data_IF_117518902659
#
_entry.id   IF_117518902659
#
_cell.length_a   1.000
_cell.length_b   1.000
_cell.length_c   1.000
_cell.angle_alpha   90.00
_cell.angle_beta   90.00
_cell.angle_gamma   90.00
#
_symmetry.space_group_name_H-M   'P 1'
#
loop_
_entity.id
_entity.type
_entity.pdbx_description
1 polymer ?
#
# COMPACT_ATOMS: atom_id res chain seq x y z
N UNK A 1 -10.45 -16.66 7.19
CA UNK A 1 -8.94 -16.12 6.93
C UNK A 1 -8.42 -15.02 7.47
N UNK A 2 -7.07 -14.52 7.68
CA UNK A 2 -6.82 -13.40 8.23
C UNK A 2 -6.08 -12.71 6.81
N UNK A 3 -6.35 -11.41 6.69
CA UNK A 3 -5.99 -10.87 5.19
C UNK A 3 -5.17 -9.03 5.80
N UNK A 4 -3.80 -9.33 5.81
CA UNK A 4 -3.55 -7.60 5.90
C UNK A 4 -2.94 -6.88 4.56
N UNK A 5 -4.09 -6.06 4.39
CA UNK A 5 -3.88 -4.86 3.30
C UNK A 5 -2.93 -4.03 3.73
N UNK A 6 -2.21 -3.77 2.74
CA UNK A 6 -1.24 -2.52 3.00
C UNK A 6 -1.02 -1.60 2.02
N UNK A 7 -1.19 -0.32 2.70
CA UNK A 7 -1.13 1.16 1.66
C UNK A 7 -0.12 2.16 2.59
N UNK A 8 0.59 2.95 1.72
CA UNK A 8 1.25 4.12 1.71
C UNK A 8 0.40 4.93 2.91
N UNK A 9 -0.72 5.26 2.59
CA UNK A 9 -1.86 6.45 3.37
C UNK A 9 -2.81 5.60 2.94
N UNK A 10 -3.69 6.06 4.39
CA UNK A 10 -5.32 5.07 4.93
C UNK A 10 -5.57 6.45 5.46
N UNK A 11 -6.75 7.06 4.38
CA UNK A 11 -8.09 8.33 5.52
C UNK A 11 -9.23 7.54 4.83
N UNK A 12 -9.83 7.10 5.60
CA UNK A 12 -11.18 6.86 5.18
C UNK A 12 -11.78 8.03 3.98
N UNK A 13 -12.40 7.57 3.04
CA UNK A 13 -13.10 8.75 2.26
C UNK A 13 -12.32 9.32 1.61
N UNK A 14 -11.01 9.24 2.09
CA UNK A 14 -10.02 10.58 0.81
C UNK A 14 -9.18 9.70 -0.16
N UNK A 15 -9.83 9.68 -1.50
CA UNK A 15 -9.40 9.50 -2.96
C UNK A 15 -10.15 8.24 -3.05
N UNK A 16 -9.60 7.69 -4.50
CA UNK A 16 -10.30 6.10 -4.86
C UNK A 16 -9.51 5.24 -4.38
N UNK A 17 -8.35 5.02 -3.76
CA UNK A 17 -7.67 3.87 -3.03
C UNK A 17 -7.89 3.90 -2.20
N UNK A 18 -8.25 4.76 -1.06
CA UNK A 18 -8.49 4.74 0.58
C UNK A 18 -9.84 3.94 0.20
N UNK A 19 -10.80 4.35 -0.70
CA UNK A 19 -12.61 3.88 -0.95
C UNK A 19 -12.66 2.46 -1.31
N UNK A 20 -11.66 2.32 -2.48
CA UNK A 20 -11.65 1.04 -2.73
C UNK A 20 -11.05 -0.38 -2.15
N UNK A 21 -9.88 0.28 -0.94
CA UNK A 21 -9.53 -0.68 -0.15
C UNK A 21 -11.17 -1.06 1.19
N UNK A 22 -11.29 0.39 1.65
CA UNK A 22 -12.70 0.44 2.36
C UNK A 22 -13.61 -0.71 1.87
N UNK A 23 -13.70 -0.51 0.84
CA UNK A 23 -15.41 -1.30 0.28
C UNK A 23 -14.25 -3.01 0.24
N UNK A 24 -13.45 -3.15 0.00
CA UNK A 24 -13.15 -4.44 -0.02
C UNK A 24 -12.81 -4.80 1.21
N UNK A 25 -12.29 -4.05 2.27
CA UNK A 25 -11.80 -4.53 3.62
C UNK A 25 -13.84 -5.07 3.74
N UNK A 26 -14.34 -4.15 3.96
CA UNK A 26 -15.83 -4.68 4.74
C UNK A 26 -16.14 -5.72 3.58
N UNK A 27 -16.17 -5.93 2.17
CA UNK A 27 -16.92 -6.77 1.73
C UNK A 27 -16.33 -8.22 2.03
N UNK A 28 -14.74 -7.87 2.39
CA UNK A 28 -14.12 -9.30 2.46
C UNK A 28 -14.63 -9.57 4.41
N UNK A 29 -14.94 -8.53 5.14
CA UNK A 29 -15.58 -8.92 6.31
C UNK A 29 -16.69 -9.67 6.51
N UNK A 30 -17.58 -9.15 5.74
CA UNK A 30 -19.07 -9.40 5.47
C UNK A 30 -18.95 -10.89 5.14
N UNK A 31 -17.95 -11.35 3.90
CA UNK A 31 -18.08 -12.69 4.13
C UNK A 31 -17.39 -13.61 4.95
N UNK A 32 -16.67 -13.16 6.18
CA UNK A 32 -16.24 -14.01 7.63
C UNK A 32 -14.80 -14.03 7.54
N UNK A 33 -14.13 -12.79 6.92
CA UNK A 33 -12.66 -12.62 7.10
C UNK A 33 -12.20 -11.82 7.74
N UNK A 34 -10.92 -12.00 8.42
CA UNK A 34 -10.64 -10.88 9.34
C UNK A 34 -9.13 -9.97 8.85
N UNK A 35 -9.92 -9.19 8.23
CA UNK A 35 -9.57 -8.00 7.63
C UNK A 35 -8.36 -7.25 8.35
N UNK A 36 -7.28 -6.46 8.61
CA UNK A 36 -6.31 -5.53 8.78
C UNK A 36 -5.55 -4.65 8.18
N UNK A 37 -5.65 -3.46 7.98
CA UNK A 37 -5.42 -2.35 7.07
C UNK A 37 -3.88 -1.63 7.87
N UNK A 38 -2.77 -1.87 7.41
CA UNK A 38 -1.58 -1.48 7.73
C UNK A 38 -1.09 -0.07 6.74
N UNK A 39 -0.36 1.12 7.61
CA UNK A 39 -0.67 1.96 6.78
C UNK A 39 -0.01 3.06 7.74
N UNK A 40 0.83 3.92 6.88
CA UNK A 40 1.45 5.26 8.20
C UNK A 40 0.06 5.67 8.74
N UNK A 41 0.56 6.28 10.32
CA UNK A 41 -0.14 6.75 11.02
C UNK A 41 -1.04 8.05 10.34
N UNK A 42 -2.00 8.21 11.13
CA UNK A 42 -2.75 9.02 11.01
C UNK A 42 -4.09 8.87 12.31
N UNK A 43 -3.84 10.00 12.87
CA UNK A 43 -5.31 10.31 13.87
C UNK A 43 -6.45 9.72 13.64
N UNK A 44 -6.87 10.25 12.26
CA UNK A 44 -8.30 9.41 12.07
C UNK A 44 -8.15 8.19 11.64
N UNK A 45 -7.40 7.24 11.67
CA UNK A 45 -7.76 5.48 11.98
C UNK A 45 -8.13 5.23 13.24
N UNK A 46 -8.61 6.46 14.26
CA UNK A 46 -9.10 6.06 15.57
C UNK A 46 -10.51 6.40 15.38
N UNK A 47 -11.13 6.67 14.26
CA UNK A 47 -12.66 7.16 13.32
C UNK A 47 -13.07 6.16 12.43
N UNK A 48 -12.30 5.53 12.02
CA UNK A 48 -12.55 4.41 11.72
C UNK A 48 -13.27 3.21 12.19
N UNK A 49 -14.13 2.68 11.52
CA UNK A 49 -14.96 1.41 11.37
C UNK A 49 -13.87 0.14 11.40
N UNK A 50 -12.97 0.55 10.94
CA UNK A 50 -12.23 -0.86 9.85
C UNK A 50 -11.11 -0.95 11.07
N UNK A 51 -10.18 -2.26 10.68
CA UNK A 51 -8.92 -2.20 11.93
C UNK A 51 -7.57 -1.71 11.23
N UNK A 52 -7.62 -0.66 11.50
CA UNK A 52 -6.27 0.05 11.22
C UNK A 52 -5.05 0.27 11.92
N UNK A 53 -3.59 -0.47 11.38
CA UNK A 53 -2.70 -0.18 11.90
C UNK A 53 -2.01 0.84 11.72
N UNK A 54 -1.51 2.05 12.35
CA UNK A 54 -0.99 2.68 12.04
C UNK A 54 1.13 2.47 12.32
N UNK A 55 1.86 2.41 11.05
CA UNK A 55 3.38 2.38 11.13
C UNK A 55 3.72 3.51 11.11
N UNK A 56 4.62 4.07 11.72
CA UNK A 56 5.47 5.78 12.23
C UNK A 56 5.97 5.92 10.49
N UNK A 57 5.65 7.06 10.18
CA UNK A 57 6.21 7.40 8.81
C UNK A 57 6.57 8.60 8.86
N UNK A 58 7.41 9.33 8.07
CA UNK A 58 7.67 10.82 7.75
C UNK A 58 6.93 11.41 7.11
N UNK A 59 6.57 12.90 7.49
CA UNK A 59 5.83 13.50 6.76
C UNK A 59 6.35 14.30 5.58
N UNK A 60 6.29 14.23 4.13
CA UNK A 60 6.83 15.45 3.60
C UNK A 60 5.14 16.12 2.58
N UNK A 61 5.82 17.11 3.62
CA UNK A 61 4.90 18.55 3.27
C UNK A 61 4.55 18.79 1.90
N UNK A 62 5.54 18.47 1.03
CA UNK A 62 5.33 19.03 -0.23
C UNK A 62 4.92 18.03 -1.05
N UNK A 63 4.44 17.08 -0.81
CA UNK A 63 3.64 16.06 -1.33
C UNK A 63 2.02 15.91 -0.48
N UNK A 64 1.38 16.42 -1.12
CA UNK A 64 0.03 15.88 -0.69
C UNK A 64 -0.46 14.56 -0.40
N UNK A 65 -0.54 13.91 0.89
CA UNK A 65 -0.43 12.82 1.37
C UNK A 65 0.52 12.02 1.13
N UNK A 66 1.91 12.64 0.82
CA UNK A 66 2.94 12.09 1.34
C UNK A 66 3.56 11.91 2.92
N UNK A 67 3.00 10.19 3.22
CA UNK A 67 3.74 9.86 3.99
C UNK A 67 4.56 8.80 3.54
N UNK A 68 5.36 8.42 4.09
CA UNK A 68 6.53 7.85 3.82
C UNK A 68 6.53 6.94 5.37
N UNK A 69 6.36 5.85 5.09
CA UNK A 69 6.26 4.43 6.20
C UNK A 69 7.62 4.52 6.74
N UNK A 70 8.55 4.76 7.73
CA UNK A 70 9.90 4.43 7.85
C UNK A 70 10.38 3.47 8.89
N UNK A 71 9.18 2.50 9.23
CA UNK A 71 9.72 1.85 10.79
C UNK A 71 9.19 -0.35 9.67
N UNK A 72 10.29 -0.62 9.01
CA UNK A 72 10.00 -1.48 8.36
C UNK A 72 9.60 -2.67 9.71
N UNK A 73 10.44 -3.03 10.76
CA UNK A 73 10.70 -3.90 11.60
C UNK A 73 9.28 -3.71 11.89
N UNK A 74 8.57 -2.51 12.75
CA UNK A 74 7.51 -2.68 13.31
C UNK A 74 6.76 -3.13 12.33
N UNK A 75 6.45 -3.07 11.01
CA UNK A 75 5.50 -3.65 9.70
C UNK A 75 5.77 -5.31 9.94
N UNK A 76 6.48 -5.74 10.04
CA UNK A 76 7.38 -6.98 10.11
C UNK A 76 6.44 -7.84 11.62
N UNK A 77 6.82 -7.41 12.61
CA UNK A 77 6.49 -7.30 13.91
C UNK A 77 4.99 -8.22 13.74
N UNK A 78 4.10 -6.35 13.47
CA UNK A 78 2.58 -6.51 13.87
C UNK A 78 2.20 -7.68 12.79
N UNK A 79 2.55 -8.07 11.35
CA UNK A 79 2.47 -8.94 10.66
C UNK A 79 2.56 -10.17 11.39
N UNK A 80 3.67 -10.69 11.95
CA UNK A 80 3.85 -11.38 12.23
C UNK A 80 2.51 -12.02 13.93
N UNK A 81 2.66 -10.50 14.24
CA UNK A 81 1.59 -10.72 15.46
C UNK A 81 -0.19 -11.34 14.80
N UNK A 82 -0.69 -10.54 13.94
CA UNK A 82 -1.88 -10.61 12.99
C UNK A 82 -1.37 -12.33 11.80
N UNK A 83 -0.29 -13.01 11.87
CA UNK A 83 -0.76 -14.34 11.13
C UNK A 83 -1.59 -14.23 10.16
N UNK A 84 -1.52 -13.58 9.20
CA UNK A 84 -2.18 -13.14 8.33
C UNK A 84 -1.77 -14.21 7.26
N UNK A 85 -3.12 -14.92 6.57
CA UNK A 85 -2.90 -16.19 6.07
C UNK A 85 -2.53 -15.44 4.39
N UNK A 86 -2.39 -14.44 4.07
CA UNK A 86 -2.34 -13.18 2.91
C UNK A 86 -1.81 -11.84 2.95
N UNK A 87 -0.90 -11.39 2.32
CA UNK A 87 -0.64 -9.87 2.32
C UNK A 87 -0.94 -9.23 1.34
N UNK A 88 -2.23 -8.33 0.91
CA UNK A 88 -2.88 -7.99 0.25
C UNK A 88 -2.23 -6.32 -0.33
N UNK A 89 -1.12 -6.01 -1.59
CA UNK A 89 -0.55 -4.58 -1.27
C UNK A 89 -1.34 -4.12 -2.47
N UNK A 90 -1.52 -2.59 -1.92
CA UNK A 90 -2.16 -1.72 -2.28
C UNK A 90 -1.38 -0.46 -3.15
N UNK A 91 -0.24 -0.54 -2.89
CA UNK A 91 1.00 0.47 -2.56
C UNK A 91 2.00 -0.01 -3.66
N UNK A 92 2.65 0.64 -4.69
CA UNK A 92 3.75 0.50 -5.30
C UNK A 92 5.33 1.09 -4.57
N UNK A 93 4.74 2.19 -3.51
CA UNK A 93 6.23 2.89 -2.94
C UNK A 93 6.05 2.43 -1.43
N UNK A 94 6.86 3.40 0.00
CA UNK A 94 7.73 2.79 0.53
C UNK A 94 6.74 1.90 1.53
N UNK A 95 5.53 1.97 1.42
CA UNK A 95 4.86 0.96 2.06
C UNK A 95 4.60 -0.50 1.40
N UNK A 96 4.69 -0.60 0.15
CA UNK A 96 5.11 -1.55 -0.53
C UNK A 96 6.43 -3.14 -0.68
N UNK A 97 7.09 -1.81 -1.03
CA UNK A 97 8.27 -2.50 -0.34
C UNK A 97 8.73 -3.24 1.03
N UNK A 98 8.01 -2.61 1.53
CA UNK A 98 8.49 -3.11 3.23
C UNK A 98 7.50 -3.78 3.22
N UNK A 99 6.31 -4.55 2.57
CA UNK A 99 5.38 -5.49 2.61
C UNK A 99 6.04 -6.67 1.82
N UNK A 100 6.41 -6.36 0.34
CA UNK A 100 7.08 -6.93 -0.52
C UNK A 100 8.46 -7.75 0.88
N UNK A 101 9.31 -7.61 1.59
CA UNK A 101 10.32 -7.55 2.11
C UNK A 101 9.62 -8.07 3.32
N UNK A 102 8.18 -7.78 4.24
CA UNK A 102 7.81 -8.81 5.14
C UNK A 102 6.95 -10.04 4.89
N UNK A 103 6.86 -9.93 3.83
CA UNK A 103 5.67 -11.11 3.11
C UNK A 103 7.39 -12.56 2.77
N UNK A 104 8.37 -11.90 2.41
CA UNK A 104 9.72 -13.22 2.12
C UNK A 104 9.96 -13.27 3.70
N UNK A 105 10.54 -12.65 4.24
CA UNK A 105 10.79 -12.42 6.13
C UNK A 105 9.77 -13.37 6.71
N UNK A 106 8.53 -13.68 6.56
CA UNK A 106 7.40 -14.36 7.46
C UNK A 106 6.72 -15.49 6.55
N UNK A 107 7.57 -15.50 5.62
CA UNK A 107 7.02 -16.80 4.57
C UNK A 107 5.34 -16.70 4.10
N UNK A 108 4.75 -15.48 3.51
CA UNK A 108 3.87 -15.01 3.54
C UNK A 108 3.24 -14.82 2.43
N UNK A 109 2.25 -15.40 1.56
CA UNK A 109 2.03 -15.44 0.12
C UNK A 109 1.49 -14.14 -0.02
N UNK A 110 1.82 -12.93 -1.31
CA UNK A 110 1.64 -11.49 -1.29
C UNK A 110 1.13 -11.20 -2.90
N UNK A 111 0.07 -10.46 -2.50
CA UNK A 111 -0.50 -10.33 -4.33
C UNK A 111 -0.51 -8.72 -4.18
N UNK A 112 -0.74 -8.06 -5.04
CA UNK A 112 -0.72 -6.74 -5.62
C UNK A 112 -2.06 -6.48 -6.28
N UNK A 113 -2.32 -4.85 -5.84
CA UNK A 113 -2.98 -4.23 -7.07
C UNK A 113 -2.61 -2.88 -7.73
N UNK A 114 -2.33 -2.83 -9.16
CA UNK A 114 -1.88 -1.55 -9.40
C UNK A 114 -3.12 -0.29 -9.45
N UNK A 115 -3.01 0.43 -8.70
CA UNK A 115 -3.97 1.44 -8.64
C UNK A 115 -3.74 2.63 -9.52
N UNK A 116 -1.86 2.89 -10.14
CA UNK A 116 -2.15 3.96 -10.55
C UNK A 116 -1.20 3.40 -12.02
N UNK A 117 -0.99 4.25 -13.15
CA UNK A 117 -0.32 3.90 -14.37
C UNK A 117 0.79 5.63 -14.36
N UNK A 118 1.58 4.98 -13.30
CA UNK A 118 3.35 5.31 -13.12
C UNK A 118 3.62 6.68 -14.05
N UNK A 119 3.95 5.88 -15.25
CA UNK A 119 4.54 6.41 -16.32
C UNK A 119 3.32 7.55 -16.39
N UNK A 120 2.31 7.31 -17.31
CA UNK A 120 1.34 8.14 -16.96
C UNK A 120 0.87 9.54 -16.42
N UNK A 121 1.28 8.73 -14.81
CA UNK A 121 1.39 10.12 -13.83
C UNK A 121 1.86 11.03 -13.95
N UNK A 122 3.38 10.78 -14.33
CA UNK A 122 4.65 11.58 -13.98
C UNK A 122 4.45 12.88 -14.56
N UNK A 123 3.28 13.07 -15.36
CA UNK A 123 3.03 14.45 -16.17
C UNK A 123 2.20 15.61 -15.17
N UNK A 124 1.69 15.07 -14.10
CA UNK A 124 0.83 15.01 -13.32
C UNK A 124 1.74 15.22 -11.86
N UNK A 125 2.53 15.02 -11.79
CA UNK A 125 3.31 14.86 -10.39
C UNK A 125 3.36 16.68 -9.98
N UNK A 126 3.55 16.65 -8.89
CA UNK A 126 4.65 18.03 -8.19
C UNK A 126 5.75 18.08 -8.49
N UNK A 127 6.40 17.10 -8.71
CA UNK A 127 7.77 17.37 -8.97
C UNK A 127 7.98 17.35 -10.31
N UNK A 128 8.47 18.43 -11.32
CA UNK A 128 8.67 18.51 -12.44
C UNK A 128 9.31 17.49 -12.86
N UNK A 129 9.12 16.51 -13.75
CA UNK A 129 9.91 15.48 -14.44
C UNK A 129 9.54 15.68 -15.72
N UNK A 130 8.94 16.39 -16.50
CA UNK A 130 8.72 17.06 -17.59
C UNK A 130 10.36 17.27 -18.23
N UNK A 131 10.48 16.82 -19.20
CA UNK A 131 11.82 17.02 -20.26
C UNK A 131 12.83 16.09 -19.61
N UNK A 132 12.85 15.25 -18.32
CA UNK A 132 13.76 14.09 -18.00
C UNK A 132 13.67 13.16 -19.67
N UNK A 133 14.32 13.03 -19.98
CA UNK A 133 14.97 11.59 -21.31
C UNK A 133 14.39 10.52 -20.77
N UNK A 134 13.45 9.78 -21.20
CA UNK A 134 13.31 8.59 -20.43
C UNK A 134 12.51 8.32 -19.36
N UNK A 135 12.10 9.55 -19.16
CA UNK A 135 11.41 9.27 -17.33
C UNK A 135 10.12 8.10 -17.19
N UNK A 136 9.27 8.33 -18.47
CA UNK A 136 8.18 7.86 -18.79
C UNK A 136 8.75 6.04 -18.66
N UNK A 137 9.87 5.83 -19.86
CA UNK A 137 10.37 4.19 -19.66
C UNK A 137 10.55 3.82 -18.17
N UNK A 138 11.49 4.46 -17.30
CA UNK A 138 12.02 4.24 -16.13
C UNK A 138 10.49 3.88 -15.15
N UNK A 139 9.67 4.70 -15.18
CA UNK A 139 8.46 4.59 -14.82
C UNK A 139 8.20 3.23 -15.13
N UNK A 140 7.85 3.03 -16.35
CA UNK A 140 7.08 2.11 -16.46
C UNK A 140 8.05 0.57 -16.41
N UNK A 141 9.24 0.84 -16.47
CA UNK A 141 10.31 -0.73 -16.04
C UNK A 141 9.91 -0.48 -14.35
N UNK A 142 10.09 0.43 -13.31
CA UNK A 142 9.99 0.41 -12.77
C UNK A 142 8.58 -0.23 -11.98
N UNK A 143 7.44 -0.12 -12.34
CA UNK A 143 6.17 -0.57 -11.85
C UNK A 143 6.19 -2.34 -12.17
N UNK A 144 7.15 -2.36 -13.65
CA UNK A 144 6.35 -3.77 -14.58
C UNK A 144 7.55 -4.54 -13.29
N UNK A 145 8.67 -4.23 -13.08
CA UNK A 145 9.91 -4.94 -11.62
C UNK A 145 9.01 -4.74 -10.34
N UNK A 146 7.99 -3.79 -10.16
CA UNK A 146 7.64 -4.23 -8.79
C UNK A 146 6.42 -4.92 -8.97
N UNK A 147 6.15 -4.84 -9.79
CA UNK A 147 4.68 -5.98 -9.27
C UNK A 147 5.01 -7.17 -10.09
N UNK A 148 6.09 -7.64 -10.65
CA UNK A 148 6.76 -8.76 -11.11
C UNK A 148 7.19 -9.72 -9.90
N UNK A 149 7.09 -8.88 -8.59
CA UNK A 149 7.21 -9.94 -7.51
C UNK A 149 6.25 -10.41 -6.77
N UNK A 150 5.16 -10.51 -7.08
CA UNK A 150 3.49 -10.79 -6.54
C UNK A 150 3.32 -11.46 -7.06
N UNK A 151 2.69 -12.98 -6.64
CA UNK A 151 2.35 -13.97 -6.74
C UNK A 151 0.98 -13.48 -8.06
N UNK A 152 -0.15 -12.56 -7.95
CA UNK A 152 -0.87 -12.34 -8.55
C UNK A 152 -0.53 -10.71 -8.36
N UNK A 153 -1.30 -10.20 -9.30
CA UNK A 153 -1.88 -8.65 -9.70
C UNK A 153 -3.10 -8.66 -10.32
N UNK A 154 -3.82 -7.42 -9.74
CA UNK A 154 -5.20 -7.12 -10.02
C UNK A 154 -4.96 -5.58 -10.41
N UNK A 155 -5.73 -5.21 -11.04
CA UNK A 155 -6.20 -3.95 -12.05
C UNK A 155 -7.47 -3.75 -11.91
N UNK A 156 -8.24 -2.33 -11.23
CA UNK A 156 -9.65 -2.23 -11.62
C UNK A 156 -10.07 -2.16 -12.82
#
# INVERSE_FOLDING_TARGET
MRIAMTTDSFVEGKGGVATAIANLARALRARGHQVKIFSARDPSHLQSDLDVMGVRAFYYQRFPGGRIPIDPQKLVNALAQFKPDIIHNHSMSAMGIQALAAGQILDIPIIGTCHVYLAGFLNYSPIPMEGIPLAEKIAWQYTAQFFNRFRYVTTP
#
